data_IF_740343436469
#
_entry.id   IF_740343436469
#
_cell.length_a   1.000
_cell.length_b   1.000
_cell.length_c   1.000
_cell.angle_alpha   90.00
_cell.angle_beta   90.00
_cell.angle_gamma   90.00
#
_symmetry.space_group_name_H-M   'P 1'
#
loop_
_entity.id
_entity.type
_entity.pdbx_description
1 polymer ?
#
# COMPACT_ATOMS: atom_id res chain seq x y z
N UNK A 1 6.72 -4.65 -16.88
CA UNK A 1 5.25 -4.46 -15.35
C UNK A 1 5.47 -3.07 -16.06
N UNK A 2 3.89 -3.07 -16.84
CA UNK A 2 3.07 -1.82 -17.15
C UNK A 2 3.13 -0.80 -15.10
N UNK A 3 3.64 0.03 -14.93
CA UNK A 3 3.01 0.77 -13.68
C UNK A 3 1.93 1.35 -14.63
N UNK A 4 0.56 0.66 -13.90
CA UNK A 4 -0.52 1.91 -13.85
C UNK A 4 -0.25 2.70 -13.13
N UNK A 5 0.16 4.29 -13.58
CA UNK A 5 -0.20 5.47 -12.41
C UNK A 5 -1.78 5.45 -11.77
N UNK A 6 -2.43 4.54 -11.34
CA UNK A 6 -3.18 5.33 -10.14
C UNK A 6 -3.38 6.23 -9.11
N UNK A 7 -4.23 7.26 -9.34
CA UNK A 7 -4.42 7.99 -8.43
C UNK A 7 -4.75 7.26 -6.71
N UNK A 8 -4.37 7.90 -5.79
CA UNK A 8 -4.37 7.55 -4.53
C UNK A 8 -5.52 8.20 -3.97
N UNK A 9 -6.75 7.76 -3.32
CA UNK A 9 -8.09 8.01 -2.49
C UNK A 9 -7.67 9.38 -2.31
N UNK A 10 -8.54 10.33 -2.20
CA UNK A 10 -8.47 11.41 -1.83
C UNK A 10 -8.43 11.08 -0.16
N UNK A 11 -9.03 10.27 0.59
CA UNK A 11 -8.73 10.81 1.79
C UNK A 11 -7.30 9.26 2.54
N UNK A 12 -7.09 9.31 3.41
CA UNK A 12 -6.50 8.10 3.74
C UNK A 12 -6.81 7.53 4.65
N UNK A 13 -7.74 7.05 4.59
CA UNK A 13 -8.72 6.33 5.35
C UNK A 13 -8.62 4.91 4.94
N UNK A 14 -8.90 3.54 5.66
CA UNK A 14 -9.18 2.19 5.29
C UNK A 14 -10.08 1.91 4.36
N UNK A 15 -11.42 2.57 4.83
CA UNK A 15 -12.68 2.83 4.20
C UNK A 15 -13.05 3.30 2.86
N UNK A 16 -11.73 4.45 2.40
CA UNK A 16 -11.77 5.04 1.48
C UNK A 16 -10.89 4.12 0.38
N UNK A 17 -9.73 3.20 0.50
CA UNK A 17 -9.45 2.31 -0.16
C UNK A 17 -9.47 1.12 -0.19
N UNK A 18 -10.47 0.09 0.79
CA UNK A 18 -11.24 -0.47 0.51
C UNK A 18 -12.90 0.12 -0.46
N UNK A 19 -13.23 1.22 -0.57
CA UNK A 19 -14.10 1.74 -1.85
C UNK A 19 -13.55 1.84 -3.08
N UNK A 20 -12.26 2.57 -2.90
CA UNK A 20 -11.39 2.43 -4.26
C UNK A 20 -11.46 0.99 -5.04
N UNK A 21 -11.19 -0.28 -4.18
CA UNK A 21 -10.81 -1.26 -4.07
C UNK A 21 -12.52 -1.87 -4.90
N UNK A 22 -13.34 -1.87 -4.11
CA UNK A 22 -14.65 -2.12 -4.91
C UNK A 22 -15.25 -1.73 -5.92
N UNK A 23 -15.06 -0.24 -5.92
CA UNK A 23 -14.69 0.25 -7.65
C UNK A 23 -14.52 -0.12 -8.46
N UNK A 24 -12.82 -0.55 -8.42
CA UNK A 24 -12.11 -1.30 -9.03
C UNK A 24 -12.54 -2.56 -9.47
N UNK A 25 -13.35 -3.18 -8.88
CA UNK A 25 -13.64 -4.75 -8.71
C UNK A 25 -15.19 -4.55 -9.32
N UNK A 26 -15.65 -3.41 -9.63
CA UNK A 26 -17.21 -3.61 -10.15
C UNK A 26 -17.34 -3.06 -12.10
N UNK A 27 -15.35 -2.95 -12.68
CA UNK A 27 -15.47 -2.60 -13.71
C UNK A 27 -15.67 -3.55 -14.43
N UNK A 28 -16.21 -3.78 -16.28
CA UNK A 28 -16.18 -4.18 -16.80
C UNK A 28 -15.26 -5.74 -16.93
N UNK A 29 -15.20 -6.56 -17.00
CA UNK A 29 -14.69 -7.72 -17.52
C UNK A 29 -13.75 -7.68 -18.57
N UNK A 30 -14.16 -7.22 -19.47
CA UNK A 30 -13.30 -6.72 -20.53
C UNK A 30 -12.60 -4.99 -20.87
N UNK A 31 -12.87 -4.63 -19.59
CA UNK A 31 -11.83 -3.62 -19.61
C UNK A 31 -10.05 -4.23 -19.15
N UNK A 32 -9.70 -3.68 -19.66
CA UNK A 32 -8.03 -4.07 -20.45
C UNK A 32 -7.07 -3.79 -18.85
N UNK A 33 -7.47 -2.84 -18.05
CA UNK A 33 -7.01 -2.08 -17.34
C UNK A 33 -7.42 -2.79 -15.58
N UNK A 34 -8.72 -3.16 -15.62
CA UNK A 34 -9.20 -3.68 -14.63
C UNK A 34 -8.38 -4.84 -13.31
N UNK A 35 -7.88 -6.00 -14.27
CA UNK A 35 -6.83 -6.78 -13.30
C UNK A 35 -5.83 -6.09 -12.50
N UNK A 36 -5.56 -4.98 -13.01
CA UNK A 36 -4.28 -4.28 -13.09
C UNK A 36 -4.49 -3.18 -12.06
N UNK A 37 -5.38 -2.91 -11.88
CA UNK A 37 -6.34 -1.60 -11.30
C UNK A 37 -6.92 -2.69 -9.70
N UNK A 38 -7.16 -3.39 -9.95
CA UNK A 38 -7.56 -4.57 -8.78
C UNK A 38 -6.36 -4.83 -8.05
N UNK A 39 -5.40 -5.84 -8.64
CA UNK A 39 -4.05 -5.98 -8.22
C UNK A 39 -3.53 -4.49 -6.94
N UNK A 40 -3.27 -3.45 -7.47
CA UNK A 40 -2.89 -1.91 -7.31
C UNK A 40 -3.41 -1.83 -5.93
N UNK A 41 -5.50 -1.69 -6.23
CA UNK A 41 -5.70 -1.61 -4.60
C UNK A 41 -5.84 -2.50 -3.80
N UNK A 42 -5.18 -3.76 -3.83
CA UNK A 42 -5.28 -4.76 -3.05
C UNK A 42 -3.84 -4.81 -2.46
N UNK A 43 -2.86 -4.35 -3.04
CA UNK A 43 -1.13 -4.15 -2.47
C UNK A 43 -1.14 -2.55 -1.87
N UNK A 44 -2.29 -1.88 -2.01
CA UNK A 44 -2.47 -0.58 -1.06
C UNK A 44 -2.65 -0.61 -0.05
N UNK A 45 -3.74 -1.05 0.02
CA UNK A 45 -4.52 -1.68 1.48
C UNK A 45 -3.65 -2.59 2.33
N UNK A 46 -2.64 -3.70 1.74
CA UNK A 46 -2.26 -4.27 2.62
C UNK A 46 -0.63 -3.19 2.95
N UNK A 47 -0.26 -2.62 1.93
CA UNK A 47 0.96 -1.80 2.45
C UNK A 47 0.89 -1.10 3.37
N UNK A 48 -0.27 0.01 3.33
CA UNK A 48 -0.56 0.95 4.32
C UNK A 48 -1.34 0.76 5.26
N UNK A 49 -1.81 -0.29 5.59
CA UNK A 49 -3.11 -0.79 6.42
C UNK A 49 -2.97 -2.11 7.02
N UNK A 50 -2.61 -3.02 6.15
CA UNK A 50 -2.14 -4.57 6.88
C UNK A 50 -0.64 -4.84 7.21
N UNK A 51 0.28 -4.27 7.20
CA UNK A 51 1.47 -4.27 7.33
C UNK A 51 1.63 -4.14 8.87
N UNK A 52 2.08 -5.64 9.40
CA UNK A 52 2.61 -5.81 10.73
C UNK A 52 3.49 -4.99 11.35
N UNK A 53 3.08 -4.52 12.37
CA UNK A 53 3.54 -3.48 13.35
C UNK A 53 5.12 -3.93 14.08
N UNK A 54 6.56 -3.65 13.60
CA UNK A 54 7.34 -4.07 14.20
C UNK A 54 7.32 -4.14 15.47
N UNK A 55 7.95 -5.30 16.04
CA UNK A 55 8.50 -5.78 17.45
C UNK A 55 9.54 -4.18 18.25
N UNK A 56 8.97 -4.35 19.47
CA UNK A 56 9.85 -3.55 20.14
C UNK A 56 11.48 -3.17 19.87
N UNK A 57 11.93 -4.67 20.29
CA UNK A 57 12.99 -5.57 19.73
C UNK A 57 13.50 -5.18 18.16
N UNK A 58 12.75 -5.16 16.91
CA UNK A 58 12.56 -4.58 15.47
C UNK A 58 13.00 -3.00 15.60
N UNK A 59 11.87 -2.84 16.00
CA UNK A 59 12.01 -0.95 16.24
C UNK A 59 13.86 -0.38 17.03
N UNK A 60 13.86 -0.94 18.00
CA UNK A 60 15.60 -0.53 18.63
C UNK A 60 16.33 -0.99 17.63
N UNK A 61 16.26 -2.07 17.12
CA UNK A 61 17.21 -2.35 15.81
C UNK A 61 17.67 -1.37 15.18
N UNK A 62 16.46 -0.97 14.30
CA UNK A 62 16.35 -0.05 13.78
C UNK A 62 16.72 1.58 13.99
N UNK A 63 16.49 1.51 15.49
CA UNK A 63 16.67 3.29 15.54
C UNK A 63 18.37 3.10 15.51
N UNK A 64 18.62 1.92 16.52
CA UNK A 64 20.13 1.85 16.57
C UNK A 64 21.27 1.59 15.34
N UNK A 65 20.70 1.34 14.24
CA UNK A 65 21.27 1.51 13.01
C UNK A 65 21.20 2.98 12.26
N UNK A 66 20.34 3.58 12.86
CA UNK A 66 20.46 4.91 12.33
C UNK A 66 21.66 5.79 13.35
N UNK A 67 21.53 5.52 14.45
CA UNK A 67 22.82 6.18 15.04
C UNK A 67 23.79 6.01 14.86
N UNK A 68 23.95 5.02 14.64
CA UNK A 68 25.40 4.11 14.77
C UNK A 68 26.03 4.63 13.13
N UNK A 69 25.24 5.10 11.93
CA UNK A 69 25.48 4.98 10.66
C UNK A 69 25.53 7.10 10.80
N UNK A 70 25.45 7.65 11.70
CA UNK A 70 25.57 8.94 12.52
C UNK A 70 26.31 9.41 12.91
N UNK A 71 26.97 8.63 13.30
CA UNK A 71 28.20 8.79 14.35
C UNK A 71 29.94 8.44 13.67
N UNK A 72 29.84 8.03 12.28
CA UNK A 72 30.29 7.32 10.87
C UNK A 72 30.50 8.31 10.06
#
# INVERSE_FOLDING_TARGET
MRTLLVEPPDEWSREAYEAALREAEALPDDDPDKEELVAVRREDLRVYFDRPKRTPEERRALLRSFIDKSAS
#
